data_IF_918937101519
#
_entry.id   IF_918937101519
#
_cell.length_a   1.000
_cell.length_b   1.000
_cell.length_c   1.000
_cell.angle_alpha   90.00
_cell.angle_beta   90.00
_cell.angle_gamma   90.00
#
_symmetry.space_group_name_H-M   'P 1'
#
loop_
_entity.id
_entity.type
_entity.pdbx_description
1 polymer ?
#
# COMPACT_ATOMS: atom_id res chain seq x y z
N UNK A 1 -7.15 26.67 30.21
CA UNK A 1 -6.63 25.28 28.68
C UNK A 1 -7.23 26.18 27.93
N UNK A 2 -6.79 26.17 26.97
CA UNK A 2 -7.45 26.06 25.52
C UNK A 2 -7.52 24.96 25.10
N UNK A 3 -8.71 24.59 24.90
CA UNK A 3 -9.56 23.10 24.69
C UNK A 3 -8.78 23.12 23.18
N UNK A 4 -8.36 21.37 23.36
CA UNK A 4 -7.45 21.05 21.88
C UNK A 4 -8.05 20.57 21.53
N UNK A 5 -8.46 21.52 20.00
CA UNK A 5 -9.31 20.91 18.76
C UNK A 5 -8.95 19.81 18.47
N UNK A 6 -9.64 18.54 18.04
CA UNK A 6 -9.93 17.63 18.11
C UNK A 6 -10.53 17.24 16.66
N UNK A 7 -10.23 15.94 15.66
CA UNK A 7 -11.14 15.46 14.47
C UNK A 7 -10.59 14.04 14.57
N UNK A 8 -11.86 13.59 13.42
CA UNK A 8 -12.04 12.31 13.30
C UNK A 8 -11.32 12.29 11.86
N UNK A 9 -10.13 11.21 11.87
CA UNK A 9 -10.22 10.28 10.26
C UNK A 9 -10.63 8.90 10.12
N UNK A 10 -10.66 8.83 8.78
CA UNK A 10 -11.23 7.05 8.79
C UNK A 10 -10.33 6.95 7.30
N UNK A 11 -9.73 5.61 7.54
CA UNK A 11 -9.26 4.60 6.58
C UNK A 11 -9.93 3.85 6.66
N UNK A 12 -10.06 2.70 5.03
CA UNK A 12 -10.57 1.65 5.02
C UNK A 12 -9.54 0.51 4.54
N UNK A 13 -9.63 -0.74 4.80
CA UNK A 13 -9.26 -1.55 4.09
C UNK A 13 -10.15 -2.77 3.51
N UNK A 14 -9.69 -3.49 2.36
CA UNK A 14 -10.37 -4.84 2.25
C UNK A 14 -9.31 -6.18 2.34
N UNK A 15 -10.17 -7.19 2.62
CA UNK A 15 -9.38 -8.51 2.34
C UNK A 15 -8.97 -9.19 1.07
N UNK A 16 -8.02 -9.91 1.20
CA UNK A 16 -7.54 -10.70 -0.07
C UNK A 16 -8.71 -11.28 -1.17
N UNK A 17 -9.85 -11.60 -1.07
CA UNK A 17 -10.89 -12.18 -1.45
C UNK A 17 -11.70 -10.81 -1.84
N UNK A 18 -11.56 -9.96 -1.47
CA UNK A 18 -12.40 -8.89 -1.84
C UNK A 18 -12.29 -8.71 -3.56
N UNK A 19 -13.50 -8.33 -4.42
CA UNK A 19 -13.45 -8.62 -6.02
C UNK A 19 -12.32 -7.77 -6.58
N UNK A 20 -12.32 -6.66 -6.55
CA UNK A 20 -11.60 -5.76 -6.85
C UNK A 20 -9.99 -6.25 -6.21
N UNK A 21 -9.70 -6.54 -5.15
CA UNK A 21 -8.69 -7.01 -4.73
C UNK A 21 -8.24 -8.53 -5.21
N UNK A 22 -8.52 -9.22 -5.68
CA UNK A 22 -8.58 -10.79 -6.64
C UNK A 22 -8.04 -9.91 -7.58
N UNK A 23 -8.91 -9.23 -8.38
CA UNK A 23 -8.24 -8.70 -9.75
C UNK A 23 -6.71 -8.39 -9.59
N UNK A 24 -6.53 -7.50 -8.65
CA UNK A 24 -5.13 -6.70 -8.40
C UNK A 24 -4.26 -7.65 -8.22
N UNK A 25 -4.73 -9.02 -7.66
CA UNK A 25 -3.32 -9.88 -6.89
C UNK A 25 -3.12 -11.20 -8.61
N UNK A 26 -4.17 -11.00 -9.45
CA UNK A 26 -4.31 -11.78 -10.36
C UNK A 26 -3.47 -10.87 -11.49
N UNK A 27 -3.81 -9.75 -11.31
CA UNK A 27 -2.71 -8.45 -12.94
C UNK A 27 -1.60 -8.84 -12.15
N UNK A 28 -1.07 -8.69 -10.86
CA UNK A 28 0.24 -8.49 -10.48
C UNK A 28 1.01 -9.97 -10.14
N UNK A 29 0.00 -10.89 -10.00
CA UNK A 29 0.91 -12.74 -10.55
C UNK A 29 0.89 -13.24 -11.94
N UNK A 30 0.48 -12.18 -12.59
CA UNK A 30 0.63 -12.40 -14.28
C UNK A 30 2.17 -11.43 -14.57
N UNK A 31 2.16 -10.31 -13.91
CA UNK A 31 3.38 -9.60 -13.83
C UNK A 31 4.40 -10.17 -13.10
N UNK A 32 5.14 -11.15 -12.16
CA UNK A 32 5.55 -11.62 -11.40
C UNK A 32 5.94 -13.07 -12.26
N UNK A 33 5.01 -13.69 -13.04
CA UNK A 33 5.43 -14.51 -14.09
C UNK A 33 6.10 -13.80 -15.51
N UNK A 34 5.80 -13.21 -16.00
CA UNK A 34 6.74 -12.42 -16.84
C UNK A 34 8.21 -12.04 -16.38
N UNK A 35 7.84 -11.83 -15.56
CA UNK A 35 9.07 -11.06 -14.90
C UNK A 35 10.38 -12.11 -14.28
N UNK A 36 9.80 -13.47 -14.38
CA UNK A 36 10.58 -14.22 -13.82
C UNK A 36 11.39 -14.68 -14.74
N UNK A 37 10.75 -14.90 -16.12
CA UNK A 37 11.81 -15.44 -17.06
C UNK A 37 12.11 -14.54 -18.35
N UNK A 38 11.85 -13.23 -18.20
CA UNK A 38 12.10 -12.02 -19.19
C UNK A 38 11.67 -10.94 -18.05
N UNK A 39 13.24 -10.68 -17.58
CA UNK A 39 12.96 -9.13 -16.65
C UNK A 39 12.65 -8.07 -17.66
N UNK A 40 12.66 -7.80 -19.04
CA UNK A 40 12.21 -7.03 -19.64
C UNK A 40 11.12 -6.92 -20.33
N UNK A 41 10.45 -7.54 -19.85
CA UNK A 41 8.89 -7.60 -19.89
C UNK A 41 8.06 -6.71 -19.96
N UNK A 42 7.20 -6.39 -20.89
CA UNK A 42 6.04 -4.77 -20.89
C UNK A 42 4.47 -5.23 -20.27
N UNK A 43 4.08 -5.18 -19.14
CA UNK A 43 3.50 -5.67 -19.18
C UNK A 43 2.19 -4.50 -18.55
N UNK A 44 0.68 -4.60 -18.76
CA UNK A 44 -0.34 -3.56 -18.64
C UNK A 44 -1.24 -4.57 -18.58
N UNK A 45 -1.55 -5.10 -17.59
CA UNK A 45 -2.68 -6.65 -17.30
C UNK A 45 -4.05 -6.23 -16.71
N UNK A 46 -4.72 -6.53 -16.88
CA UNK A 46 -5.80 -6.15 -16.36
C UNK A 46 -7.03 -6.74 -15.83
N UNK A 47 -7.89 -6.71 -15.05
CA UNK A 47 -8.23 -8.04 -14.52
C UNK A 47 -10.19 -7.29 -14.36
N UNK A 48 -11.03 -8.42 -14.71
CA UNK A 48 -12.20 -7.98 -14.11
C UNK A 48 -13.00 -9.42 -13.73
N UNK A 49 -13.93 -9.56 -12.87
CA UNK A 49 -14.26 -10.45 -12.74
C UNK A 49 -16.20 -10.68 -11.73
N UNK A 50 -16.65 -10.95 -12.50
CA UNK A 50 -18.16 -10.99 -11.99
C UNK A 50 -19.13 -12.63 -11.98
N UNK A 51 -19.43 -13.06 -10.55
CA UNK A 51 -20.02 -14.24 -10.52
C UNK A 51 -18.96 -15.20 -10.64
N UNK A 52 -19.10 -16.11 -11.56
CA UNK A 52 -18.50 -17.30 -11.57
C UNK A 52 -17.84 -17.27 -13.09
N UNK A 53 -16.83 -16.26 -13.40
CA UNK A 53 -15.92 -15.35 -14.46
C UNK A 53 -14.78 -15.09 -14.03
N UNK A 54 -13.84 -14.76 -14.49
CA UNK A 54 -12.23 -14.17 -14.62
C UNK A 54 -12.13 -13.79 -15.68
N UNK A 55 -11.85 -12.14 -16.38
CA UNK A 55 -10.75 -12.19 -17.73
C UNK A 55 -10.02 -11.54 -17.28
N UNK A 56 -9.02 -11.78 -18.17
CA UNK A 56 -7.78 -11.39 -17.93
C UNK A 56 -7.52 -10.48 -19.36
N UNK A 57 -7.15 -9.05 -19.65
CA UNK A 57 -6.92 -8.91 -20.85
C UNK A 57 -5.82 -7.46 -20.66
N UNK A 58 -5.26 -7.18 -21.67
CA UNK A 58 -4.44 -5.63 -21.75
C UNK A 58 -3.28 -6.20 -22.85
N UNK A 59 -2.01 -5.44 -22.48
CA UNK A 59 -1.14 -4.99 -23.42
C UNK A 59 0.20 -5.95 -22.65
N UNK A 60 0.80 -7.27 -23.04
CA UNK A 60 1.93 -7.99 -22.79
C UNK A 60 2.90 -8.27 -23.82
N UNK A 61 4.23 -7.66 -23.66
CA UNK A 61 5.28 -7.90 -24.88
C UNK A 61 6.39 -8.56 -23.95
N UNK A 62 6.24 -10.00 -23.96
CA UNK A 62 7.15 -10.45 -23.14
C UNK A 62 8.06 -11.89 -24.03
N UNK A 63 8.92 -12.28 -23.77
CA UNK A 63 9.35 -13.72 -23.83
C UNK A 63 9.35 -14.85 -23.26
N UNK A 64 8.46 -14.68 -21.56
CA UNK A 64 7.94 -15.80 -20.96
C UNK A 64 7.01 -16.01 -21.21
N UNK A 65 6.89 -17.40 -21.28
CA UNK A 65 5.69 -18.22 -21.88
C UNK A 65 4.67 -18.72 -20.68
N UNK A 66 4.03 -17.88 -20.60
CA UNK A 66 2.71 -17.42 -19.03
C UNK A 66 1.96 -17.98 -19.44
N UNK A 67 1.14 -19.02 -18.87
CA UNK A 67 0.10 -20.04 -18.48
C UNK A 67 -0.92 -19.16 -17.71
N UNK A 68 -1.47 -18.34 -18.47
CA UNK A 68 -2.66 -17.23 -18.06
C UNK A 68 -3.36 -17.91 -16.98
N UNK A 69 -4.26 -18.55 -17.85
CA UNK A 69 -5.48 -19.26 -17.07
C UNK A 69 -5.30 -20.49 -15.71
N UNK A 70 -3.94 -20.86 -15.87
CA UNK A 70 -3.36 -21.56 -14.46
C UNK A 70 -2.95 -20.38 -13.35
N UNK A 71 -2.64 -19.29 -14.09
CA UNK A 71 -2.20 -18.39 -12.87
C UNK A 71 -3.31 -17.86 -12.45
N UNK A 72 -4.69 -17.39 -12.98
CA UNK A 72 -5.66 -17.37 -12.53
C UNK A 72 -6.28 -18.21 -11.60
N UNK A 73 -6.57 -19.19 -11.76
CA UNK A 73 -7.21 -20.56 -11.02
C UNK A 73 -6.05 -20.69 -9.74
N UNK A 74 -4.66 -20.48 -9.86
CA UNK A 74 -3.93 -20.61 -9.13
C UNK A 74 -3.99 -19.76 -7.73
N UNK A 75 -4.05 -18.43 -8.35
CA UNK A 75 -4.57 -17.38 -7.56
C UNK A 75 -5.44 -17.47 -6.54
N UNK A 76 -7.09 -17.71 -7.35
CA UNK A 76 -8.01 -17.71 -7.01
C UNK A 76 -8.20 -18.69 -5.86
N UNK A 77 -7.81 -20.28 -6.14
CA UNK A 77 -7.07 -21.37 -4.91
C UNK A 77 -6.51 -20.77 -3.60
N UNK A 78 -5.60 -20.18 -3.97
CA UNK A 78 -4.75 -19.40 -3.17
C UNK A 78 -5.49 -19.00 -2.18
N UNK A 79 -6.26 -17.80 -2.58
CA UNK A 79 -7.03 -17.16 -1.97
C UNK A 79 -8.32 -17.49 -0.77
N UNK A 80 -8.76 -18.99 -1.26
CA UNK A 80 -9.47 -19.41 -0.70
C UNK A 80 -11.25 -19.87 -1.85
N UNK A 81 -11.17 -19.33 -2.92
CA UNK A 81 -12.46 -19.57 -3.66
C UNK A 81 -12.32 -20.91 -4.26
N UNK A 82 -12.89 -21.66 -3.18
CA UNK A 82 -12.73 -23.07 -3.63
C UNK A 82 -13.81 -23.39 -4.47
N UNK A 83 -15.34 -23.07 -3.92
CA UNK A 83 -16.41 -23.57 -4.08
C UNK A 83 -17.61 -22.34 -4.42
N UNK A 84 -18.74 -22.32 -5.75
CA UNK A 84 -19.57 -21.40 -5.43
C UNK A 84 -20.27 -20.70 -4.36
N UNK A 85 -20.21 -21.25 -3.54
CA UNK A 85 -20.55 -21.31 -2.34
C UNK A 85 -20.07 -19.80 -1.24
N UNK A 86 -18.42 -19.73 -1.67
CA UNK A 86 -17.52 -19.41 -0.99
C UNK A 86 -17.65 -17.75 -1.99
N UNK A 87 -17.69 -17.91 -3.36
CA UNK A 87 -18.36 -16.91 -4.20
C UNK A 87 -17.44 -16.53 -5.31
N UNK A 88 -16.93 -17.68 -5.68
CA UNK A 88 -16.08 -18.08 -6.78
C UNK A 88 -15.61 -19.45 -6.94
N UNK A 89 -15.61 -20.50 -7.83
CA UNK A 89 -15.27 -21.97 -8.02
C UNK A 89 -13.75 -21.83 -8.90
N UNK A 90 -12.64 -21.75 -8.12
CA UNK A 90 -11.19 -21.73 -9.20
C UNK A 90 -11.26 -22.63 -9.82
N UNK A 91 -11.76 -23.48 -9.81
CA UNK A 91 -11.40 -24.65 -10.92
C UNK A 91 -12.42 -24.90 -11.95
N UNK A 92 -14.35 -24.45 -11.58
CA UNK A 92 -15.00 -24.42 -12.71
C UNK A 92 -15.48 -23.03 -13.06
N UNK A 93 -14.58 -22.27 -12.97
CA UNK A 93 -14.89 -20.53 -13.12
C UNK A 93 -14.90 -20.42 -15.05
N UNK A 94 -15.36 -19.70 -15.24
CA UNK A 94 -15.18 -19.23 -16.41
C UNK A 94 -13.82 -18.33 -16.95
N UNK A 95 -12.49 -18.90 -17.01
CA UNK A 95 -11.21 -18.10 -17.65
C UNK A 95 -11.49 -17.43 -19.44
N UNK A 96 -11.61 -16.48 -19.50
CA UNK A 96 -11.58 -15.36 -20.74
C UNK A 96 -9.92 -14.87 -20.52
N UNK A 97 -9.02 -14.75 -21.99
CA UNK A 97 -7.50 -14.12 -21.90
C UNK A 97 -7.88 -13.40 -23.23
N UNK A 98 -7.70 -12.23 -23.26
CA UNK A 98 -7.66 -11.54 -24.42
C UNK A 98 -6.51 -10.70 -24.35
N UNK A 99 -5.43 -10.51 -24.19
CA UNK A 99 -4.00 -10.61 -24.48
C UNK A 99 -3.28 -9.96 -26.05
N UNK A 100 -3.21 -8.99 -25.69
CA UNK A 100 -2.56 -8.28 -27.12
C UNK A 100 -0.93 -7.75 -26.59
N UNK A 101 0.14 -7.67 -27.80
CA UNK A 101 1.05 -7.17 -27.81
C UNK A 101 1.19 -5.39 -27.37
N UNK A 102 2.42 -4.97 -26.86
CA UNK A 102 2.31 -3.44 -26.94
C UNK A 102 2.63 -2.68 -27.96
N UNK A 103 1.84 -1.92 -28.34
CA UNK A 103 1.92 -0.89 -29.55
C UNK A 103 3.13 -0.49 -29.92
N UNK A 104 3.51 -0.53 -30.81
CA UNK A 104 4.91 -0.30 -31.41
C UNK A 104 5.72 1.16 -31.10
N UNK A 105 4.72 2.24 -31.61
CA UNK A 105 4.74 3.50 -31.33
C UNK A 105 5.14 3.71 -29.81
N UNK A 106 4.19 3.25 -28.74
CA UNK A 106 4.42 3.50 -27.28
C UNK A 106 6.10 2.79 -27.25
N UNK A 107 6.18 1.81 -27.55
CA UNK A 107 7.99 1.05 -27.21
C UNK A 107 8.70 2.29 -28.02
N UNK A 108 8.83 2.41 -28.56
CA UNK A 108 9.70 3.77 -30.20
C UNK A 108 9.95 4.49 -28.90
N UNK A 109 8.72 5.86 -28.15
CA UNK A 109 8.97 6.41 -27.67
C UNK A 109 9.54 6.74 -26.42
N UNK A 110 9.35 5.53 -25.53
CA UNK A 110 9.90 4.79 -24.41
C UNK A 110 11.36 4.40 -24.16
N UNK A 111 11.41 3.67 -24.86
CA UNK A 111 12.88 2.90 -24.75
C UNK A 111 13.61 2.35 -26.25
N UNK A 112 12.86 2.79 -27.04
CA UNK A 112 13.85 2.83 -28.42
C UNK A 112 14.31 1.61 -29.26
N UNK A 113 12.49 0.93 -28.64
CA UNK A 113 13.33 -0.75 -29.01
C UNK A 113 14.46 -1.49 -28.27
N UNK A 114 14.43 -0.78 -26.83
CA UNK A 114 15.78 -1.91 -25.89
C UNK A 114 17.07 -0.97 -26.48
N UNK A 115 17.38 -0.05 -27.15
CA UNK A 115 18.59 0.55 -27.68
C UNK A 115 18.66 1.96 -26.39
N UNK A 116 18.17 2.57 -25.53
CA UNK A 116 18.44 3.18 -24.57
C UNK A 116 18.92 2.91 -23.65
N UNK A 117 20.02 3.56 -23.58
CA UNK A 117 20.73 3.47 -22.03
C UNK A 117 19.43 3.70 -20.80
N UNK A 118 19.71 3.29 -19.55
CA UNK A 118 18.98 3.34 -18.49
C UNK A 118 18.44 5.08 -18.30
N UNK A 119 19.41 5.70 -18.05
CA UNK A 119 19.24 7.49 -18.22
C UNK A 119 18.51 8.00 -19.29
N UNK A 120 18.20 7.40 -20.58
CA UNK A 120 17.45 8.11 -21.03
C UNK A 120 16.39 7.22 -21.63
N UNK A 121 15.34 6.25 -20.82
CA UNK A 121 14.54 6.07 -20.60
C UNK A 121 13.23 6.70 -20.46
N UNK A 122 12.41 7.31 -21.38
CA UNK A 122 11.13 7.62 -20.90
C UNK A 122 10.38 7.19 -20.08
N UNK A 123 9.56 8.06 -19.25
CA UNK A 123 8.17 8.03 -18.58
C UNK A 123 7.64 6.79 -19.91
N UNK A 124 6.78 6.14 -19.11
CA UNK A 124 5.74 5.24 -20.08
C UNK A 124 4.21 6.12 -20.02
N UNK A 125 4.06 6.55 -19.71
CA UNK A 125 3.31 7.73 -19.33
C UNK A 125 3.47 9.13 -18.89
N UNK A 126 2.10 10.05 -18.59
CA UNK A 126 2.21 11.44 -18.45
C UNK A 126 1.31 11.23 -17.04
N UNK A 127 1.55 11.94 -15.98
CA UNK A 127 1.07 11.68 -14.99
C UNK A 127 1.86 12.05 -13.63
N UNK A 128 1.18 11.95 -12.64
CA UNK A 128 1.98 12.46 -11.26
C UNK A 128 1.68 11.39 -9.92
N UNK A 129 2.79 11.54 -8.93
CA UNK A 129 3.03 10.29 -8.05
C UNK A 129 3.09 10.70 -6.61
N UNK A 130 2.52 10.48 -6.09
CA UNK A 130 2.97 11.00 -4.68
C UNK A 130 3.50 9.92 -3.53
N UNK A 131 4.70 10.29 -2.84
CA UNK A 131 5.22 9.53 -1.72
C UNK A 131 4.68 10.09 -0.53
N UNK A 132 4.59 9.81 0.68
CA UNK A 132 3.68 10.38 1.61
C UNK A 132 4.66 9.35 2.93
N UNK A 133 4.79 10.07 4.00
CA UNK A 133 5.33 9.69 5.39
C UNK A 133 5.04 10.17 6.23
N UNK A 134 4.85 9.54 7.88
CA UNK A 134 4.56 10.48 8.93
C UNK A 134 4.86 9.39 9.99
N UNK A 135 5.60 9.52 11.37
CA UNK A 135 6.28 9.18 11.94
C UNK A 135 5.24 8.87 13.38
N UNK A 136 3.93 8.84 12.81
CA UNK A 136 2.66 8.59 14.24
C UNK A 136 3.02 6.66 13.73
N UNK A 137 3.48 5.96 13.47
CA UNK A 137 3.52 4.53 13.54
C UNK A 137 5.39 3.88 12.78
N UNK A 138 5.86 2.89 13.74
CA UNK A 138 7.14 2.44 13.50
C UNK A 138 7.24 2.25 11.49
N UNK A 139 6.05 1.25 11.22
CA UNK A 139 5.79 1.37 9.51
C UNK A 139 6.44 3.39 8.71
N UNK A 140 6.10 4.26 9.39
CA UNK A 140 5.94 5.41 8.85
C UNK A 140 4.90 5.95 7.98
N UNK A 141 3.90 5.60 8.53
CA UNK A 141 2.09 5.54 8.17
C UNK A 141 1.39 5.56 8.68
N UNK A 142 -0.08 6.81 8.49
CA UNK A 142 -0.66 7.14 9.10
C UNK A 142 -1.53 5.51 10.18
N UNK A 143 -1.85 6.36 11.58
CA UNK A 143 -2.37 4.73 12.08
C UNK A 143 -3.21 4.56 12.05
N UNK A 144 -4.80 4.95 11.10
CA UNK A 144 -6.18 4.67 10.79
C UNK A 144 -5.99 3.72 9.59
N UNK A 145 -4.58 4.13 8.84
CA UNK A 145 -4.28 3.38 8.07
C UNK A 145 -3.31 1.93 7.95
N UNK A 146 -2.77 2.14 9.20
CA UNK A 146 -2.11 0.78 9.27
C UNK A 146 -3.15 -0.09 9.97
N UNK A 147 -3.84 0.64 11.31
CA UNK A 147 -4.82 -0.85 12.00
C UNK A 147 -6.06 -0.92 10.43
N UNK A 148 -6.73 -0.31 9.84
CA UNK A 148 -7.76 -1.11 8.88
C UNK A 148 -6.66 -2.57 8.14
N UNK A 149 -5.44 -2.05 7.89
CA UNK A 149 -4.88 -3.07 6.79
C UNK A 149 -4.68 -4.13 7.48
N UNK A 150 -4.00 -3.64 9.02
CA UNK A 150 -3.66 -5.02 9.57
C UNK A 150 -4.77 -5.88 9.95
N UNK A 151 -6.09 -5.16 10.33
CA UNK A 151 -7.51 -6.00 10.92
C UNK A 151 -7.92 -6.89 10.25
N UNK A 152 -8.01 -6.52 8.47
CA UNK A 152 -7.59 -7.17 6.93
C UNK A 152 -6.99 -8.22 7.60
N UNK A 153 -5.76 -8.56 7.23
CA UNK A 153 -4.52 -8.92 7.28
C UNK A 153 -5.14 -10.41 8.22
N UNK A 154 -5.28 -9.71 9.61
CA UNK A 154 -5.79 -10.59 10.82
C UNK A 154 -6.90 -11.53 10.33
N UNK A 155 -7.85 -11.25 10.03
CA UNK A 155 -8.78 -11.80 9.58
C UNK A 155 -8.86 -12.92 8.50
N UNK A 156 -8.51 -12.58 7.66
CA UNK A 156 -7.37 -13.86 6.64
C UNK A 156 -6.57 -15.18 7.17
N UNK A 157 -5.75 -14.05 8.48
CA UNK A 157 -4.50 -15.25 8.93
C UNK A 157 -5.71 -15.77 9.70
N UNK A 158 -6.44 -15.54 10.51
CA UNK A 158 -7.40 -16.71 11.11
C UNK A 158 -8.46 -17.30 10.52
N UNK A 159 -8.53 -16.92 9.51
CA UNK A 159 -9.54 -17.62 8.66
C UNK A 159 -8.48 -18.85 8.07
N UNK A 160 -7.51 -18.79 7.17
CA UNK A 160 -6.23 -19.79 7.04
C UNK A 160 -6.00 -20.79 7.78
N UNK A 161 -5.90 -20.00 9.25
CA UNK A 161 -5.56 -20.92 9.92
C UNK A 161 -6.32 -21.61 11.05
N UNK A 162 -7.49 -21.68 10.29
CA UNK A 162 -9.49 -22.10 10.76
C UNK A 162 -9.31 -21.95 12.43
N UNK A 163 -8.80 -21.06 12.72
CA UNK A 163 -9.22 -20.07 13.96
C UNK A 163 -10.81 -19.62 14.32
N UNK A 164 -11.31 -19.10 13.13
CA UNK A 164 -12.27 -19.12 12.94
C UNK A 164 -12.93 -19.12 11.18
N UNK A 165 -13.72 -20.54 11.67
CA UNK A 165 -13.73 -21.55 10.88
C UNK A 165 -14.43 -21.13 9.60
N UNK A 166 -15.81 -20.21 10.25
CA UNK A 166 -16.86 -19.41 9.38
C UNK A 166 -16.36 -18.56 8.74
N UNK A 167 -15.40 -17.80 8.69
CA UNK A 167 -14.79 -16.73 7.89
C UNK A 167 -15.22 -17.39 6.82
N UNK A 168 -15.29 -16.48 5.48
CA UNK A 168 -15.06 -16.04 3.58
C UNK A 168 -13.94 -15.88 3.25
N UNK A 169 -13.78 -15.55 2.56
CA UNK A 169 -12.45 -14.64 1.70
C UNK A 169 -12.72 -12.90 1.65
N UNK A 170 -13.78 -13.01 1.37
CA UNK A 170 -14.42 -11.50 1.03
C UNK A 170 -14.64 -10.45 2.72
N UNK A 171 -14.21 -9.15 2.35
CA UNK A 171 -14.63 -8.51 4.13
C UNK A 171 -13.42 -7.28 3.52
N UNK A 172 -14.58 -6.32 4.45
CA UNK A 172 -14.01 -4.91 4.74
C UNK A 172 -13.68 -4.51 6.07
N UNK A 173 -12.54 -4.10 6.37
CA UNK A 173 -12.02 -2.94 7.27
C UNK A 173 -11.58 -1.79 7.65
N UNK A 174 -12.96 -1.07 8.55
CA UNK A 174 -12.40 0.12 8.50
C UNK A 174 -12.24 1.18 9.66
N UNK A 175 -11.05 1.83 10.11
CA UNK A 175 -11.02 2.64 11.29
C UNK A 175 -11.03 4.28 11.26
N UNK A 176 -11.82 4.49 12.77
CA UNK A 176 -12.16 6.16 12.24
C UNK A 176 -10.85 6.33 13.97
N UNK A 177 -10.10 6.89 13.45
CA UNK A 177 -9.35 7.56 15.10
C UNK A 177 -9.55 9.03 14.92
N UNK A 178 -9.35 9.54 16.16
CA UNK A 178 -9.36 10.44 16.91
C UNK A 178 -7.74 10.75 16.72
N UNK A 179 -7.99 12.00 16.39
CA UNK A 179 -6.48 13.16 16.19
C UNK A 179 -6.50 14.53 16.69
N UNK A 180 -5.56 14.87 17.33
CA UNK A 180 -5.30 16.54 16.95
C UNK A 180 -4.19 16.75 16.53
N UNK A 181 -3.99 18.47 15.88
CA UNK A 181 -3.70 18.91 15.41
C UNK A 181 -2.38 19.65 16.21
N UNK A 182 -1.23 19.22 16.12
CA UNK A 182 0.01 20.08 17.43
C UNK A 182 1.01 20.92 16.40
N UNK A 183 0.52 21.94 16.27
CA UNK A 183 1.37 23.02 15.27
C UNK A 183 2.07 21.96 13.46
N UNK A 184 0.60 21.78 13.57
CA UNK A 184 0.38 20.81 12.21
C UNK A 184 0.87 19.42 12.50
N UNK A 185 1.48 19.13 13.34
CA UNK A 185 1.44 17.80 12.97
C UNK A 185 0.24 16.78 13.05
N UNK A 186 -0.22 15.45 12.50
CA UNK A 186 -1.65 14.84 12.87
C UNK A 186 -1.29 13.89 14.37
N UNK A 187 -1.54 14.15 15.23
CA UNK A 187 -0.95 13.46 16.77
C UNK A 187 -2.18 12.23 16.99
N UNK A 188 -2.35 11.33 16.99
CA UNK A 188 -3.17 10.26 17.05
C UNK A 188 -3.50 10.37 18.28
N UNK A 189 -4.78 10.21 19.19
CA UNK A 189 -5.25 10.10 20.51
C UNK A 189 -5.74 9.02 20.40
N UNK A 190 -6.74 7.95 19.74
CA UNK A 190 -7.67 6.92 20.28
C UNK A 190 -8.19 6.67 19.14
N UNK A 191 -8.86 5.17 19.01
CA UNK A 191 -9.49 4.43 18.32
C UNK A 191 -11.04 5.09 18.79
N UNK A 192 -11.52 5.70 18.10
CA UNK A 192 -13.25 6.24 18.11
C UNK A 192 -14.06 5.22 17.45
N UNK A 193 -13.98 4.69 16.29
CA UNK A 193 -14.56 3.45 15.51
C UNK A 193 -13.87 2.27 14.82
N UNK A 194 -13.97 0.94 15.23
CA UNK A 194 -13.79 0.04 14.48
C UNK A 194 -15.15 -0.52 13.59
N UNK A 195 -15.37 -0.97 12.39
CA UNK A 195 -16.27 -1.64 11.79
C UNK A 195 -15.17 -2.76 11.08
N UNK A 196 -16.20 -3.29 11.10
CA UNK A 196 -15.89 -4.68 10.11
C UNK A 196 -16.86 -5.32 9.67
N UNK A 197 -17.18 -6.01 8.09
CA UNK A 197 -17.90 -6.33 7.69
C UNK A 197 -17.23 -7.55 6.71
N UNK A 198 -17.46 -9.11 7.05
CA UNK A 198 -16.90 -9.86 6.47
C UNK A 198 -17.85 -10.95 6.31
N UNK A 199 -17.21 -11.55 5.07
CA UNK A 199 -18.40 -12.61 4.44
C UNK A 199 -18.23 -13.86 5.33
N UNK A 200 -19.08 -14.74 5.70
CA UNK A 200 -19.55 -15.41 6.58
C UNK A 200 -20.12 -16.84 6.33
N UNK A 201 -20.15 -18.13 6.76
CA UNK A 201 -21.08 -19.46 6.32
C UNK A 201 -22.32 -19.04 7.12
N UNK A 202 -23.51 -19.73 7.06
CA UNK A 202 -24.39 -19.57 7.27
C UNK A 202 -25.04 -20.38 9.08
N UNK A 203 -24.26 -20.86 9.42
CA UNK A 203 -24.03 -21.47 10.63
C UNK A 203 -24.04 -20.69 11.54
N UNK A 204 -22.96 -19.48 11.63
CA UNK A 204 -22.51 -18.83 13.14
C UNK A 204 -23.82 -17.57 12.82
N UNK A 205 -23.87 -17.35 13.84
CA UNK A 205 -24.33 -16.04 14.55
C UNK A 205 -23.64 -14.96 14.69
N UNK A 206 -24.34 -13.60 14.92
CA UNK A 206 -24.11 -12.39 14.53
C UNK A 206 -23.08 -11.93 15.88
N UNK A 207 -23.75 -12.98 17.13
CA UNK A 207 -23.32 -12.50 18.37
C UNK A 207 -21.81 -13.13 18.44
N UNK A 208 -21.97 -14.63 17.81
CA UNK A 208 -20.43 -15.74 17.99
C UNK A 208 -19.69 -14.67 16.91
N UNK A 209 -20.01 -13.89 16.09
CA UNK A 209 -19.26 -13.30 14.57
C UNK A 209 -18.36 -11.98 15.83
N UNK A 210 -19.51 -11.72 16.32
CA UNK A 210 -18.93 -10.30 17.09
C UNK A 210 -17.92 -10.36 18.04
N UNK A 211 -18.31 -11.54 18.62
CA UNK A 211 -17.42 -12.49 20.25
C UNK A 211 -15.64 -12.75 19.68
N UNK A 212 -16.44 -13.60 18.13
CA UNK A 212 -14.65 -14.03 17.49
C UNK A 212 -13.63 -12.83 17.34
N UNK A 213 -14.84 -11.67 16.49
CA UNK A 213 -14.38 -10.63 15.86
C UNK A 213 -13.07 -9.89 17.02
N UNK A 214 -13.76 -9.49 17.91
CA UNK A 214 -13.29 -8.81 19.11
C UNK A 214 -12.53 -9.54 19.88
N UNK A 215 -12.23 -10.96 19.98
CA UNK A 215 -10.84 -11.63 20.82
C UNK A 215 -9.90 -12.04 19.64
N UNK A 216 -10.30 -12.51 18.45
CA UNK A 216 -9.19 -13.03 17.45
C UNK A 216 -8.62 -12.06 16.99
N UNK A 217 -9.07 -11.10 16.70
CA UNK A 217 -8.77 -9.81 15.24
C UNK A 217 -8.84 -8.87 16.22
N UNK A 218 -9.67 -8.07 16.77
CA UNK A 218 -9.48 -6.49 17.75
C UNK A 218 -8.46 -6.42 18.26
N UNK A 219 -8.45 -7.31 19.51
CA UNK A 219 -7.60 -7.25 20.50
C UNK A 219 -5.98 -7.69 19.74
N UNK A 220 -5.77 -8.39 19.20
CA UNK A 220 -4.35 -9.22 18.49
C UNK A 220 -3.71 -7.93 17.57
N UNK A 221 -4.65 -7.02 16.86
CA UNK A 221 -4.15 -5.71 16.18
C UNK A 221 -3.99 -4.28 16.49
N UNK A 222 -5.20 -4.14 17.67
CA UNK A 222 -5.43 -3.11 18.02
C UNK A 222 -4.65 -2.54 19.68
N UNK A 223 -3.50 -2.10 19.67
CA UNK A 223 -2.74 -1.38 21.27
C UNK A 223 -4.06 -1.17 22.07
N UNK A 224 -4.24 -1.76 22.98
CA UNK A 224 -4.59 -1.46 24.36
C UNK A 224 -5.31 0.45 24.83
N UNK A 225 -3.69 0.85 24.58
CA UNK A 225 -3.83 1.86 24.86
C UNK A 225 -4.94 3.15 23.55
N UNK A 226 -4.84 2.69 22.36
CA UNK A 226 -5.96 3.50 21.94
C UNK A 226 -6.89 3.03 22.19
N UNK A 227 -8.11 1.60 22.59
CA UNK A 227 -9.20 1.59 23.10
C UNK A 227 -9.82 2.29 24.31
N UNK A 228 -10.60 2.51 24.68
CA UNK A 228 -11.35 2.93 25.66
C UNK A 228 -12.60 2.56 25.65
N UNK A 229 -13.74 2.87 26.97
CA UNK A 229 -14.85 2.26 27.08
C UNK A 229 -16.14 3.28 26.01
N UNK A 230 -15.45 4.44 25.21
CA UNK A 230 -16.29 4.77 24.42
C UNK A 230 -15.77 4.49 23.28
N UNK A 231 -14.97 3.50 23.00
CA UNK A 231 -15.10 2.90 21.32
C UNK A 231 -16.02 2.44 21.09
N UNK A 232 -16.51 2.34 19.67
CA UNK A 232 -17.74 2.26 18.83
C UNK A 232 -17.40 0.75 17.89
N UNK A 233 -17.65 -0.10 18.02
CA UNK A 233 -17.96 -1.35 17.15
C UNK A 233 -18.95 -1.26 16.78
N UNK A 234 -18.51 -1.57 15.13
CA UNK A 234 -19.66 -2.20 13.89
C UNK A 234 -19.13 -2.98 13.75
N UNK A 235 -19.53 -4.84 14.24
CA UNK A 235 -19.48 -5.86 13.58
C UNK A 235 -20.67 -6.46 12.52
N UNK A 236 -20.25 -6.50 11.32
CA UNK A 236 -21.55 -7.29 10.74
C UNK A 236 -22.80 -6.28 10.80
N UNK A 237 -22.77 -4.68 10.57
CA UNK A 237 -23.68 -3.96 10.77
C UNK A 237 -25.21 -3.95 10.07
N UNK A 238 -24.82 -4.92 8.46
CA UNK A 238 -25.83 -5.19 8.10
C UNK A 238 -26.40 -6.54 8.14
N UNK A 239 -25.90 -7.02 9.50
CA UNK A 239 -26.40 -8.35 9.60
C UNK A 239 -25.91 -9.46 9.04
N UNK A 240 -26.57 -10.12 7.72
CA UNK A 240 -25.89 -11.11 7.11
C UNK A 240 -24.71 -10.90 5.72
N UNK A 241 -23.85 -11.48 5.54
CA UNK A 241 -22.97 -11.38 4.63
C UNK A 241 -22.69 -12.58 3.97
N UNK A 242 -22.99 -13.72 3.67
CA UNK A 242 -22.98 -15.44 3.01
C UNK A 242 -22.45 -15.02 1.64
N UNK A 243 -23.59 -14.01 1.12
CA UNK A 243 -22.86 -13.99 -0.40
C UNK A 243 -22.10 -12.43 -0.43
N UNK A 244 -20.87 -13.28 -0.90
CA UNK A 244 -19.63 -12.46 -1.35
C UNK A 244 -18.80 -12.52 -2.18
N UNK A 245 -17.88 -11.81 -2.15
CA UNK A 245 -16.66 -12.43 -3.66
C UNK A 245 -16.99 -12.08 -5.06
N UNK A 246 -17.26 -12.65 -6.04
CA UNK A 246 -17.05 -11.95 -7.58
C UNK A 246 -18.69 -12.75 -7.79
N UNK A 247 -19.19 -13.23 -6.51
CA UNK A 247 -20.69 -13.48 -6.94
C UNK A 247 -21.71 -12.38 -6.38
N UNK A 248 -20.78 -11.62 -5.08
CA UNK A 248 -21.67 -10.35 -4.54
C UNK A 248 -21.34 -9.25 -5.26
N UNK A 249 -20.02 -8.93 -5.76
CA UNK A 249 -19.89 -7.61 -6.69
C UNK A 249 -19.19 -7.86 -7.49
N UNK A 250 -18.78 -6.77 -8.38
CA UNK A 250 -18.07 -6.92 -9.68
C UNK A 250 -16.64 -6.63 -9.12
N UNK A 251 -15.48 -7.19 -10.08
CA UNK A 251 -14.49 -7.08 -9.20
C UNK A 251 -13.44 -6.23 -10.70
N UNK A 252 -12.67 -5.22 -10.73
CA UNK A 252 -11.75 -4.83 -11.57
C UNK A 252 -9.94 -4.07 -11.00
N UNK A 253 -9.06 -4.34 -11.77
CA UNK A 253 -7.75 -3.96 -11.14
C UNK A 253 -7.70 -2.10 -11.22
N UNK A 254 -7.62 -1.92 -10.28
CA UNK A 254 -7.16 -0.52 -9.94
C UNK A 254 -7.99 0.08 -9.11
N UNK A 255 -9.03 -0.77 -8.24
CA UNK A 255 -9.95 -0.01 -7.71
C UNK A 255 -9.72 0.47 -6.73
N UNK A 256 -8.60 -0.24 -6.29
CA UNK A 256 -8.97 0.24 -4.42
C UNK A 256 -7.08 1.06 -4.61
N UNK A 257 -6.68 1.88 -5.01
CA UNK A 257 -5.82 2.67 -5.16
C UNK A 257 -5.83 3.61 -3.64
N UNK A 258 -6.51 4.07 -2.97
CA UNK A 258 -6.32 4.63 -1.69
C UNK A 258 -6.12 3.64 -0.46
N UNK A 259 -6.68 1.90 -0.66
CA UNK A 259 -5.47 1.42 0.05
C UNK A 259 -4.63 0.64 -0.50
N UNK A 260 -3.79 0.80 -1.24
CA UNK A 260 -2.87 0.27 -2.03
C UNK A 260 -1.84 1.35 -1.37
N UNK A 261 -1.79 2.27 -1.39
CA UNK A 261 -0.91 3.80 -0.78
C UNK A 261 -1.37 4.30 0.63
N UNK A 262 -2.11 5.46 1.16
CA UNK A 262 -2.15 5.86 2.52
C UNK A 262 -3.28 6.00 3.34
N UNK A 263 -4.49 5.15 2.71
CA UNK A 263 -5.59 4.72 3.61
C UNK A 263 -6.36 7.06 3.33
N UNK A 264 -6.47 7.60 2.05
CA UNK A 264 -6.61 8.80 2.27
C UNK A 264 -5.80 10.11 2.79
N UNK A 265 -4.86 9.83 3.96
CA UNK A 265 -3.71 10.64 3.90
C UNK A 265 -2.96 11.14 2.67
N UNK A 266 -1.75 12.49 2.95
CA UNK A 266 -1.13 12.74 1.81
C UNK A 266 -2.10 12.77 0.36
N UNK A 267 -1.66 12.76 -0.94
CA UNK A 267 -2.36 12.83 -2.17
C UNK A 267 -2.20 11.39 -2.56
N UNK A 268 -3.20 11.10 -3.88
CA UNK A 268 -3.22 10.23 -4.86
C UNK A 268 -3.05 10.61 -6.15
N UNK A 269 -2.20 10.21 -7.07
CA UNK A 269 -2.60 11.10 -8.19
C UNK A 269 -3.41 10.27 -9.74
N UNK A 270 -4.15 8.86 -8.93
CA UNK A 270 -5.05 8.36 -9.96
C UNK A 270 -4.68 7.32 -10.09
N UNK A 271 -3.52 6.98 -10.12
CA UNK A 271 -2.79 5.74 -11.49
C UNK A 271 -3.28 4.34 -10.32
N UNK A 272 -3.34 3.47 -11.08
CA UNK A 272 -3.43 2.15 -10.33
C UNK A 272 -1.78 1.76 -10.70
N UNK A 273 -1.24 0.66 -9.63
CA UNK A 273 0.27 -0.11 -9.21
C UNK A 273 0.14 -1.76 -10.30
N UNK A 274 -1.22 -2.03 -9.72
CA UNK A 274 -1.45 -3.82 -9.84
C UNK A 274 -1.07 -4.15 -11.38
N UNK A 275 -0.88 -4.76 -12.09
CA UNK A 275 -0.37 -5.32 -13.05
C UNK A 275 0.59 -4.74 -14.44
N UNK A 276 0.85 -3.21 -13.72
CA UNK A 276 2.03 -2.10 -14.75
C UNK A 276 3.39 -3.10 -14.15
N UNK A 277 3.88 -2.98 -15.39
CA UNK A 277 5.33 -2.95 -15.05
C UNK A 277 6.51 -2.11 -14.66
N UNK A 278 7.35 -1.87 -14.08
CA UNK A 278 8.09 -0.79 -13.53
C UNK A 278 8.36 0.40 -14.59
N UNK A 279 8.06 -0.13 -15.92
CA UNK A 279 8.54 1.28 -16.88
C UNK A 279 7.01 2.32 -16.93
N UNK A 280 6.26 1.82 -16.27
CA UNK A 280 4.88 2.30 -16.04
C UNK A 280 4.89 3.55 -14.37
N UNK A 281 5.36 4.96 -14.78
CA UNK A 281 5.78 6.10 -13.64
C UNK A 281 4.72 6.16 -12.52
N UNK A 282 3.41 5.71 -12.66
CA UNK A 282 2.53 5.39 -11.78
C UNK A 282 2.95 4.12 -10.78
N UNK A 283 3.51 3.14 -10.99
CA UNK A 283 3.94 2.31 -9.64
C UNK A 283 5.22 3.13 -9.60
N UNK A 284 6.06 2.90 -10.17
CA UNK A 284 7.73 3.01 -9.71
C UNK A 284 8.05 4.73 -9.18
N UNK A 285 7.62 5.51 -10.34
CA UNK A 285 7.44 7.27 -9.42
C UNK A 285 6.97 6.72 -7.87
N UNK A 286 5.83 6.48 -7.50
CA UNK A 286 4.96 6.09 -6.58
C UNK A 286 5.86 5.52 -5.56
N UNK A 287 6.68 4.94 -5.87
CA UNK A 287 7.68 3.79 -5.12
C UNK A 287 8.80 4.53 -4.77
N UNK A 288 9.47 5.47 -5.28
CA UNK A 288 10.81 6.14 -5.20
C UNK A 288 10.02 7.13 -4.69
N UNK A 289 9.13 7.99 -4.61
CA UNK A 289 8.52 9.06 -3.76
C UNK A 289 8.14 8.60 -2.40
N UNK A 290 7.43 7.63 -2.14
CA UNK A 290 7.53 6.65 -0.92
C UNK A 290 9.08 6.92 0.08
N UNK A 291 10.18 5.97 -0.79
CA UNK A 291 11.09 6.06 -0.73
C UNK A 291 11.76 6.99 -0.15
N UNK A 292 11.86 8.31 -0.76
CA UNK A 292 12.27 9.47 -0.20
C UNK A 292 11.60 10.21 0.78
N UNK A 293 9.83 10.33 0.94
CA UNK A 293 9.42 10.62 1.85
C UNK A 293 9.71 10.13 3.43
N UNK A 294 9.94 8.65 3.37
CA UNK A 294 10.42 7.60 4.58
C UNK A 294 11.83 8.43 4.90
N UNK A 295 12.79 7.95 3.83
CA UNK A 295 13.86 8.05 3.99
C UNK A 295 14.55 9.62 4.68
N UNK A 296 13.46 10.61 4.37
CA UNK A 296 13.77 12.11 4.94
C UNK A 296 12.81 12.11 6.34
N UNK A 297 12.10 11.68 6.82
CA UNK A 297 11.38 11.26 7.90
C UNK A 297 12.09 10.79 8.68
N UNK A 298 12.57 9.75 8.92
CA UNK A 298 13.56 8.64 9.27
C UNK A 298 15.23 9.67 9.82
N UNK A 299 15.87 10.08 8.81
CA UNK A 299 16.72 10.91 8.97
C UNK A 299 16.35 12.14 9.98
N UNK A 300 15.27 12.94 10.52
CA UNK A 300 15.27 13.87 10.80
C UNK A 300 15.27 13.56 12.66
N UNK A 301 14.69 12.20 12.99
CA UNK A 301 14.67 11.35 13.78
C UNK A 301 15.94 11.52 14.64
N UNK A 302 16.76 10.85 13.54
CA UNK A 302 18.44 10.01 13.85
C UNK A 302 18.69 11.19 14.15
N UNK A 303 18.77 12.63 13.58
CA UNK A 303 19.41 13.90 13.88
C UNK A 303 19.02 14.63 15.24
N UNK A 304 17.85 14.20 15.55
CA UNK A 304 16.86 14.77 17.08
C UNK A 304 17.53 13.81 17.69
N UNK A 305 17.72 12.44 17.84
CA UNK A 305 18.35 11.82 19.02
C UNK A 305 19.92 12.14 18.98
N UNK A 306 20.76 12.53 18.00
CA UNK A 306 21.92 12.58 18.30
C UNK A 306 22.25 14.20 19.08
N UNK A 307 21.40 14.78 18.55
CA UNK A 307 21.58 16.29 18.84
C UNK A 307 21.15 16.30 20.79
N UNK A 308 20.38 15.20 21.69
CA UNK A 308 20.26 15.25 22.69
C UNK A 308 21.40 15.27 23.60
N UNK A 309 21.71 15.84 24.53
CA UNK A 309 22.72 15.52 26.00
C UNK A 309 22.16 14.52 26.39
N UNK A 310 23.68 13.50 26.68
CA UNK A 310 23.80 12.22 27.90
C UNK A 310 22.32 12.39 28.84
N UNK A 311 22.28 13.57 29.10
CA UNK A 311 21.36 13.91 30.15
C UNK A 311 20.11 13.88 29.73
N UNK A 312 19.81 14.21 28.86
CA UNK A 312 18.45 14.13 28.21
C UNK A 312 18.12 12.81 27.41
N UNK A 313 18.98 12.29 27.01
CA UNK A 313 18.82 10.90 26.78
C UNK A 313 18.74 10.10 28.06
N UNK A 314 19.20 10.06 29.14
CA UNK A 314 18.66 9.77 29.94
C UNK A 314 18.10 9.71 30.58
N UNK A 315 17.18 10.95 31.12
CA UNK A 315 15.61 11.30 31.52
C UNK A 315 14.65 10.76 30.29
N UNK A 316 14.91 11.09 29.32
CA UNK A 316 14.19 10.05 27.81
C UNK A 316 14.12 8.56 28.81
N UNK A 317 14.94 8.20 28.43
CA UNK A 317 15.52 6.30 29.05
C UNK A 317 15.04 6.28 30.42
N UNK A 318 14.23 7.22 31.36
CA UNK A 318 14.09 7.05 32.39
C UNK A 318 12.34 6.89 32.53
N UNK A 319 12.09 8.21 31.51
CA UNK A 319 10.99 8.93 31.28
C UNK A 319 10.43 7.38 30.48
N UNK A 320 11.09 6.59 29.66
CA UNK A 320 10.30 5.55 28.97
C UNK A 320 9.87 4.11 30.28
N UNK A 321 10.87 4.01 31.17
CA UNK A 321 10.73 3.18 32.26
C UNK A 321 9.27 3.38 33.22
N UNK A 322 8.46 4.60 33.32
CA UNK A 322 8.02 4.75 34.10
C UNK A 322 6.55 5.26 33.75
N UNK A 323 6.55 5.41 31.95
CA UNK A 323 5.54 6.00 31.51
C UNK A 323 5.08 4.99 30.33
N UNK A 324 3.65 4.28 30.35
CA UNK A 324 3.14 3.51 29.09
C UNK A 324 2.69 4.56 27.72
N UNK A 325 3.05 5.42 28.10
CA UNK A 325 2.85 6.53 26.94
C UNK A 325 4.04 7.19 26.32
N UNK A 326 4.47 6.55 25.45
CA UNK A 326 5.49 7.38 24.55
C UNK A 326 5.24 8.50 24.59
N UNK A 327 6.03 9.51 24.55
CA UNK A 327 5.98 11.12 24.62
C UNK A 327 6.00 11.19 23.36
N UNK A 328 5.25 12.08 22.38
CA UNK A 328 5.16 12.09 20.85
C UNK A 328 6.53 12.41 20.93
N UNK A 329 7.66 12.00 19.81
CA UNK A 329 8.45 12.74 19.48
C UNK A 329 7.92 13.67 18.10
N UNK A 330 8.61 14.98 18.14
CA UNK A 330 8.03 15.55 17.50
C UNK A 330 7.25 14.99 15.71
N UNK A 331 5.90 14.92 15.79
CA UNK A 331 5.34 14.10 14.80
C UNK A 331 5.35 14.80 13.33
N UNK A 332 6.51 14.17 12.40
CA UNK A 332 6.78 14.73 11.17
C UNK A 332 5.84 14.34 10.15
N UNK A 333 5.70 15.06 9.23
CA UNK A 333 4.85 14.30 7.92
C UNK A 333 5.82 15.22 6.71
N UNK A 334 5.44 14.37 5.59
CA UNK A 334 6.59 14.91 4.20
C UNK A 334 5.55 13.74 3.23
N UNK A 335 5.05 14.68 2.96
CA UNK A 335 4.45 14.29 1.07
C UNK A 335 5.57 15.25 0.29
N UNK A 336 6.07 14.08 -0.79
CA UNK A 336 6.89 14.27 -2.11
C UNK A 336 6.31 14.02 -3.11
N UNK A 337 5.94 15.14 -4.38
CA UNK A 337 5.21 14.83 -5.62
C UNK A 337 6.14 14.79 -7.05
N UNK A 338 5.94 13.92 -7.57
CA UNK A 338 6.78 13.48 -8.56
C UNK A 338 5.80 13.89 -9.74
N UNK A 339 6.17 14.44 -11.13
CA UNK A 339 5.20 14.19 -11.79
C UNK A 339 6.43 14.11 -13.78
N UNK A 340 5.65 13.65 -14.31
CA UNK A 340 6.19 12.75 -15.76
C UNK A 340 5.40 13.07 -16.89
N UNK A 341 6.40 13.50 -17.76
CA UNK A 341 5.63 13.57 -19.45
C UNK A 341 5.79 12.05 -20.24
N UNK A 342 5.18 11.31 -20.96
CA UNK A 342 5.18 10.08 -22.14
C UNK A 342 6.78 9.82 -22.78
N UNK A 343 7.87 9.28 -22.80
CA UNK A 343 8.62 9.50 -23.52
C UNK A 343 9.97 10.48 -22.86
N UNK A 344 9.75 10.98 -21.99
CA UNK A 344 10.66 12.37 -21.38
C UNK A 344 11.50 11.48 -20.40
N UNK A 345 12.72 11.70 -20.02
CA UNK A 345 13.09 10.95 -19.03
C UNK A 345 13.08 11.76 -17.93
N UNK A 346 13.28 12.84 -17.99
CA UNK A 346 13.58 13.86 -17.00
C UNK A 346 12.04 14.13 -16.26
N UNK A 347 11.89 14.31 -14.95
CA UNK A 347 10.51 14.56 -14.58
C UNK A 347 10.27 16.33 -14.62
N UNK A 348 9.03 16.00 -14.97
CA UNK A 348 8.53 17.92 -15.46
C UNK A 348 9.12 18.69 -13.64
N UNK A 349 8.31 18.00 -13.26
CA UNK A 349 8.51 18.67 -11.74
C UNK A 349 9.00 17.68 -10.17
N UNK A 350 9.50 18.09 -9.51
CA UNK A 350 9.62 17.47 -7.81
C UNK A 350 8.96 18.44 -6.93
N UNK A 351 8.05 18.25 -6.18
CA UNK A 351 7.66 19.18 -4.87
C UNK A 351 7.67 18.20 -3.69
N UNK A 352 7.42 18.95 -2.66
CA UNK A 352 7.56 18.55 -1.19
C UNK A 352 6.68 19.46 -0.49
N UNK A 353 5.65 18.90 0.37
CA UNK A 353 5.35 19.61 1.30
C UNK A 353 5.64 18.81 3.18
N UNK A 354 6.05 19.68 4.05
CA UNK A 354 5.68 19.29 5.29
C UNK A 354 4.69 19.30 6.40
N UNK A 355 3.72 19.83 5.71
CA UNK A 355 2.69 20.67 6.62
C UNK A 355 2.88 21.64 7.66
N UNK A 356 4.03 21.99 7.13
CA UNK A 356 4.68 22.66 8.88
C UNK A 356 4.84 21.72 9.34
N UNK A 357 5.06 20.73 9.41
CA UNK A 357 6.05 20.20 10.49
C UNK A 357 7.61 20.51 10.56
N UNK A 358 7.97 20.86 9.41
CA UNK A 358 9.13 20.73 8.89
C UNK A 358 10.44 22.00 9.80
N UNK A 359 11.81 21.11 9.98
CA UNK A 359 12.17 22.13 11.05
C UNK A 359 12.98 23.12 10.08
N UNK A 360 13.16 22.60 8.53
CA UNK A 360 14.12 23.42 7.68
C UNK A 360 12.89 23.73 6.65
N UNK A 361 13.47 24.88 6.43
CA UNK A 361 12.06 25.38 5.07
C UNK A 361 11.83 23.91 3.65
N UNK A 362 11.00 23.53 3.39
CA UNK A 362 10.48 22.99 2.41
C UNK A 362 11.34 23.22 1.23
N UNK A 363 12.02 24.56 0.75
CA UNK A 363 12.68 24.60 -0.29
C UNK A 363 14.37 23.82 0.21
N UNK A 364 14.79 23.74 0.67
CA UNK A 364 15.58 23.01 1.41
C UNK A 364 15.77 21.73 1.63
N UNK A 365 14.39 21.16 2.11
CA UNK A 365 14.04 19.70 1.94
C UNK A 365 14.09 19.40 0.29
N UNK A 366 13.33 19.96 -0.42
CA UNK A 366 12.99 19.97 -1.54
C UNK A 366 14.71 19.54 -2.56
N UNK A 367 15.90 20.31 -2.25
CA UNK A 367 17.06 19.95 -2.96
C UNK A 367 17.81 19.10 -2.52
N UNK A 368 17.41 18.37 -0.66
CA UNK A 368 18.02 17.40 -0.51
C UNK A 368 17.47 16.03 -0.89
N UNK A 369 16.07 16.44 -1.21
CA UNK A 369 15.46 15.00 -2.17
C UNK A 369 16.08 14.80 -3.75
N UNK A 370 16.19 15.98 -3.93
CA UNK A 370 16.98 16.01 -5.54
C UNK A 370 18.35 15.83 -5.75
N UNK A 371 18.91 16.31 -4.80
CA UNK A 371 20.34 15.73 -4.57
C UNK A 371 20.54 13.89 -4.14
N UNK A 372 19.55 13.67 -3.45
CA UNK A 372 19.65 12.29 -3.05
C UNK A 372 19.00 10.81 -3.87
N UNK A 373 17.71 11.47 -4.39
CA UNK A 373 17.24 10.67 -5.57
C UNK A 373 16.93 11.17 -6.90
N UNK A 374 17.26 9.75 -7.68
CA UNK A 374 17.12 9.96 -9.33
C UNK A 374 16.00 9.33 -9.67
N UNK A 375 15.19 10.83 -9.82
CA UNK A 375 13.51 10.36 -10.27
C UNK A 375 14.02 10.21 -11.41
N UNK A 376 13.92 10.23 -12.81
CA UNK A 376 14.00 9.35 -13.77
C UNK A 376 13.97 7.77 -13.87
N UNK A 377 12.64 7.66 -14.29
CA UNK A 377 11.75 5.99 -14.97
C UNK A 377 13.38 4.93 -14.93
N UNK A 378 13.64 4.79 -15.77
CA UNK A 378 15.25 3.96 -15.99
C UNK A 378 16.33 3.94 -14.43
N UNK A 379 16.06 4.87 -14.12
CA UNK A 379 17.15 4.88 -12.69
C UNK A 379 16.12 4.28 -11.61
N UNK A 380 15.22 4.67 -11.39
CA UNK A 380 14.37 4.43 -10.53
C UNK A 380 13.99 2.78 -10.40
N UNK A 381 14.00 1.92 -11.64
CA UNK A 381 13.74 0.66 -11.76
C UNK A 381 15.21 0.01 -11.44
N UNK A 382 16.60 0.61 -12.09
CA UNK A 382 17.63 -0.09 -11.42
C UNK A 382 17.75 -0.17 -9.62
N UNK A 383 18.10 1.58 -9.33
CA UNK A 383 17.73 1.90 -7.89
C UNK A 383 17.13 0.96 -7.08
N UNK A 384 15.77 0.43 -7.38
CA UNK A 384 14.66 -0.08 -6.60
C UNK A 384 14.56 -1.53 -7.06
N UNK A 385 15.75 -2.12 -7.99
CA UNK A 385 15.62 -3.60 -8.50
C UNK A 385 14.15 -4.03 -8.60
N UNK A 386 13.62 -3.33 -9.76
CA UNK A 386 12.13 -3.50 -9.84
C UNK A 386 11.86 -4.23 -10.96
N UNK A 387 12.80 -4.39 -11.86
CA UNK A 387 13.14 -5.70 -12.75
C UNK A 387 13.10 -7.28 -12.11
N UNK A 388 13.53 -7.26 -10.62
CA UNK A 388 13.06 -8.44 -10.21
C UNK A 388 11.86 -8.91 -9.86
N UNK A 389 11.31 -10.20 -10.94
CA UNK A 389 10.00 -10.61 -10.39
C UNK A 389 9.84 -12.21 -9.84
N UNK A 390 9.19 -12.42 -10.16
CA UNK A 390 8.87 -13.46 -9.83
C UNK A 390 8.71 -14.67 -8.43
N UNK A 391 8.29 -15.65 -7.79
CA UNK A 391 8.29 -15.63 -6.13
C UNK A 391 6.98 -14.68 -5.54
N UNK A 392 6.20 -14.53 -6.17
CA UNK A 392 5.32 -13.55 -6.33
C UNK A 392 5.65 -12.56 -5.43
N UNK A 393 6.76 -11.90 -6.10
CA UNK A 393 7.14 -10.42 -5.16
C UNK A 393 6.04 -9.28 -5.40
N UNK A 394 5.48 -8.96 -6.61
CA UNK A 394 4.03 -8.16 -6.97
C UNK A 394 2.94 -8.59 -6.50
N UNK A 395 2.67 -10.10 -6.51
CA UNK A 395 1.67 -10.55 -6.01
C UNK A 395 1.11 -10.37 -4.49
N UNK A 396 2.48 -9.87 -3.91
CA UNK A 396 2.40 -9.85 -2.30
C UNK A 396 1.81 -8.33 -1.96
N UNK A 397 2.12 -6.85 -2.62
CA UNK A 397 2.23 -5.83 -3.03
C UNK A 397 0.43 -5.81 -3.11
N UNK A 398 -0.41 -6.97 -4.21
CA UNK A 398 -1.54 -6.48 -4.93
C UNK A 398 -2.51 -6.33 -3.68
N UNK A 399 -1.89 -7.07 -1.74
CA UNK A 399 -2.69 -7.47 -0.76
C UNK A 399 -2.50 -6.38 0.10
N UNK A 400 -3.14 -5.79 0.93
CA UNK A 400 -2.18 -5.14 2.24
C UNK A 400 -1.85 -3.93 2.41
N UNK A 401 -1.87 -3.22 1.20
CA UNK A 401 -1.00 -2.31 0.47
C UNK A 401 0.65 -2.11 0.32
N UNK A 402 0.67 -1.47 -0.63
CA UNK A 402 1.64 -1.38 -0.94
C UNK A 402 3.36 -0.60 -0.15
N UNK A 403 2.84 0.19 0.66
CA UNK A 403 3.63 0.79 1.40
C UNK A 403 3.63 0.12 2.90
N UNK A 404 4.31 0.74 3.75
CA UNK A 404 4.50 0.41 5.35
C UNK A 404 4.83 -1.09 5.24
N UNK A 405 5.61 -1.92 4.54
CA UNK A 405 5.73 -3.56 4.45
C UNK A 405 7.26 -3.66 4.66
N UNK A 406 7.51 -4.69 5.50
CA UNK A 406 8.90 -5.55 5.52
C UNK A 406 9.23 -6.44 5.15
N UNK A 407 10.52 -6.56 4.69
CA UNK A 407 11.30 -7.64 4.12
C UNK A 407 12.07 -7.39 2.27
N UNK A 408 12.50 -7.59 2.06
CA UNK A 408 14.03 -8.04 0.61
C UNK A 408 13.06 -7.61 -0.37
N UNK A 409 11.62 -7.82 -0.82
CA UNK A 409 10.59 -7.31 -2.14
C UNK A 409 10.48 -6.17 -1.88
N UNK A 410 9.86 -5.66 -0.84
CA UNK A 410 10.02 -4.16 -0.69
C UNK A 410 11.12 -3.27 -0.27
N UNK A 411 12.03 -3.18 -1.73
CA UNK A 411 13.08 -2.05 -1.66
C UNK A 411 12.61 -1.13 -1.73
N UNK A 412 11.70 0.03 -1.87
CA UNK A 412 11.43 1.21 -1.97
C UNK A 412 10.80 1.66 -0.29
N UNK A 413 10.73 0.37 0.56
CA UNK A 413 10.58 0.91 2.19
C UNK A 413 12.07 0.98 2.87
N UNK A 414 12.86 0.54 1.95
CA UNK A 414 14.74 0.89 2.81
C UNK A 414 14.75 2.51 2.32
N UNK A 415 14.79 2.50 4.07
CA UNK A 415 15.75 4.17 4.43
C UNK A 415 17.13 4.42 3.63
N UNK A 416 17.14 5.39 2.94
CA UNK A 416 17.91 5.46 2.04
C UNK A 416 19.10 7.08 2.95
N UNK A 417 20.44 6.41 3.38
CA UNK A 417 21.27 7.74 4.67
C UNK A 417 21.23 8.99 3.14
N UNK A 418 20.80 10.18 4.09
CA UNK A 418 21.02 11.20 3.04
C UNK A 418 22.42 11.92 3.10
N UNK A 419 22.49 12.64 2.32
CA UNK A 419 23.95 13.09 1.96
C UNK A 419 23.19 14.62 2.43
N UNK A 420 23.64 15.37 3.10
CA UNK A 420 23.21 17.21 3.36
C UNK A 420 24.62 17.66 4.10
N UNK A 421 24.36 18.93 3.34
CA UNK A 421 26.13 19.87 3.79
C UNK A 421 25.23 20.82 4.14
N UNK A 422 25.04 21.39 4.70
CA UNK A 422 24.52 23.27 5.47
C UNK A 422 24.86 23.96 4.43
N UNK A 423 24.45 24.69 3.32
CA UNK A 423 25.08 25.97 3.02
C UNK A 423 25.73 26.79 3.78
N UNK A 424 26.95 26.81 3.47
CA UNK A 424 27.95 27.84 4.66
C UNK A 424 27.18 29.31 4.01
N UNK A 425 26.72 29.61 4.79
CA UNK A 425 26.34 30.96 5.31
C UNK A 425 26.55 32.05 4.12
#
# INVERSE_FOLDING_TARGET
MAEVETFLFTSESVNEGHPDKLCDQISDAVLDACLADDPDSKVACETCTKTNMVMVFGEITTKANVDYEKIVRDTCRGIGFVSNDVGLDADHCKVLVNIEQQSPDIAQGVHGHFTKRPEEIGAGDQGHMFGYATDETPEFMPLSHVLATKLGARLTEVRKNATCPWLRPDGKTQVTVEYHNDNGAMVPIRVHTVLISTQHDETVTNDEIAADLKEHVIKPVIPEQYLDENTIFHLNPSGRFVIGGPHGDAGLTGRKIIIDTYGGWGAHGGGAFSGKDPTKVDRSGAYVARQAAKSRIRSSISTHLAALSLVDLTAMLVSLAGRSSLTPMVAGELMVEVSYAIGVPEPLSVFVDTYGTGKIPDKEILEIVKENFDFRPGMIIINLDLKRGGKGRYLKTAAYGHFGREGADFTWEVVKPLKWEKPSA
#
